data_IF_292938213688
#
_entry.id   IF_292938213688
#
_cell.length_a   1.000
_cell.length_b   1.000
_cell.length_c   1.000
_cell.angle_alpha   90.00
_cell.angle_beta   90.00
_cell.angle_gamma   90.00
#
_symmetry.space_group_name_H-M   'P 1'
#
loop_
_entity.id
_entity.type
_entity.pdbx_description
1 polymer ?
#
# COMPACT_ATOMS: atom_id res chain seq x y z
N UNK A 1 2.15 -0.93 13.39
CA UNK A 1 1.02 -1.06 12.27
C UNK A 1 1.33 -1.82 11.24
N UNK A 2 0.17 -3.18 11.33
CA UNK A 2 0.26 -4.36 10.56
C UNK A 2 -0.39 -4.27 8.99
N UNK A 3 0.38 -5.12 8.30
CA UNK A 3 -0.50 -5.34 6.66
C UNK A 3 -2.15 -5.16 6.86
N UNK A 4 -2.79 -6.32 7.74
CA UNK A 4 -4.02 -5.91 8.39
C UNK A 4 -4.76 -4.82 8.04
N UNK A 5 -3.92 -3.79 8.85
CA UNK A 5 -4.85 -2.63 9.33
C UNK A 5 -4.76 -1.92 8.00
N UNK A 6 -3.39 -2.00 7.17
CA UNK A 6 -3.68 -1.14 5.98
C UNK A 6 -4.17 -1.58 4.97
N UNK A 7 -4.50 -2.82 5.02
CA UNK A 7 -5.73 -3.50 4.04
C UNK A 7 -6.98 -3.16 4.40
N UNK A 8 -7.35 -3.03 5.73
CA UNK A 8 -8.66 -2.49 6.34
C UNK A 8 -8.67 -0.86 5.75
N UNK A 9 -7.77 -0.56 5.91
CA UNK A 9 -8.19 0.95 5.24
C UNK A 9 -8.34 1.29 4.07
N UNK A 10 -7.35 0.29 3.15
CA UNK A 10 -7.75 0.66 1.74
C UNK A 10 -9.03 0.11 1.17
N UNK A 11 -9.71 -0.36 2.34
CA UNK A 11 -11.09 -0.58 2.32
C UNK A 11 -11.77 0.47 1.88
N UNK A 12 -11.79 1.37 2.84
CA UNK A 12 -12.09 2.63 2.83
C UNK A 12 -11.65 3.88 1.42
N UNK A 13 -10.75 3.58 0.46
CA UNK A 13 -10.49 4.17 -0.75
C UNK A 13 -10.02 3.60 -2.02
N UNK A 14 -10.14 2.35 -1.92
CA UNK A 14 -10.46 1.82 -2.75
C UNK A 14 -11.77 1.11 -3.37
N UNK A 15 -11.19 1.11 -5.00
CA UNK A 15 -13.03 0.57 -5.40
C UNK A 15 -12.97 -1.24 -5.61
N UNK A 16 -11.97 -1.53 -5.16
CA UNK A 16 -11.77 -3.01 -5.35
C UNK A 16 -12.16 -4.04 -4.54
N UNK A 17 -12.96 -4.93 -5.13
CA UNK A 17 -13.65 -5.76 -4.41
C UNK A 17 -13.35 -7.33 -3.44
N UNK A 18 -11.92 -7.02 -3.51
CA UNK A 18 -11.61 -8.25 -3.07
C UNK A 18 -10.27 -7.77 -2.42
N UNK A 19 -9.93 -8.00 -0.68
CA UNK A 19 -8.30 -7.31 -0.48
C UNK A 19 -7.79 -8.44 0.16
N UNK A 20 -6.53 -8.33 -0.07
CA UNK A 20 -5.37 -9.27 0.26
C UNK A 20 -4.45 -9.19 1.03
N UNK A 21 -3.79 -9.68 2.17
CA UNK A 21 -2.26 -9.73 2.94
C UNK A 21 -1.59 -10.56 2.08
N UNK A 22 -0.84 -9.82 1.30
CA UNK A 22 0.39 -11.05 0.68
C UNK A 22 -0.12 -11.75 -0.56
N UNK A 23 -0.29 -12.84 -1.00
CA UNK A 23 -0.70 -13.49 -2.13
C UNK A 23 -1.96 -13.42 -2.03
N UNK A 24 -2.50 -12.56 -3.20
CA UNK A 24 -3.51 -12.78 -3.42
C UNK A 24 -4.30 -14.11 -4.50
N UNK A 25 -5.66 -14.26 -4.41
CA UNK A 25 -6.43 -14.93 -5.30
C UNK A 25 -6.40 -14.68 -6.41
N UNK A 26 -5.57 -15.29 -7.63
CA UNK A 26 -5.66 -14.41 -9.15
C UNK A 26 -6.60 -15.09 -10.03
N UNK A 27 -7.66 -15.67 -9.35
CA UNK A 27 -9.00 -15.90 -9.62
C UNK A 27 -10.00 -14.94 -10.06
N UNK A 28 -9.90 -13.88 -8.89
CA UNK A 28 -10.66 -12.63 -8.52
C UNK A 28 -10.43 -11.48 -8.99
N UNK A 29 -11.25 -10.63 -10.03
CA UNK A 29 -10.94 -9.66 -10.77
C UNK A 29 -11.46 -8.59 -9.48
N UNK A 30 -10.57 -7.28 -9.54
CA UNK A 30 -11.07 -6.17 -9.26
C UNK A 30 -9.44 -6.39 -7.63
N UNK A 31 -8.88 -6.97 -7.18
CA UNK A 31 -8.59 -7.52 -6.28
C UNK A 31 -7.47 -6.27 -5.95
N UNK A 32 -7.03 -6.05 -4.77
CA UNK A 32 -6.05 -5.59 -4.01
C UNK A 32 -5.51 -6.24 -3.23
N UNK A 33 -3.51 -6.09 -3.25
CA UNK A 33 -3.50 -7.15 -2.23
C UNK A 33 -2.08 -6.16 -2.04
N UNK A 34 -1.72 -6.21 -0.53
CA UNK A 34 -1.17 -5.42 0.44
C UNK A 34 -0.02 -6.54 0.33
N UNK A 35 1.10 -5.81 0.42
CA UNK A 35 2.84 -6.59 0.77
C UNK A 35 3.41 -5.63 0.92
N UNK A 36 4.53 -6.60 2.04
CA UNK A 36 5.60 -5.49 2.66
C UNK A 36 6.95 -5.28 1.76
N UNK A 37 7.63 -4.44 1.71
CA UNK A 37 8.77 -4.07 0.88
C UNK A 37 9.78 -4.00 2.16
N UNK A 38 9.77 -4.42 3.66
CA UNK A 38 10.89 -4.40 4.27
C UNK A 38 11.81 -5.25 3.49
N UNK A 39 13.19 -5.17 4.05
CA UNK A 39 14.37 -6.28 3.46
C UNK A 39 14.82 -6.73 4.69
N UNK A 40 15.47 -7.70 4.63
CA UNK A 40 16.71 -8.06 5.77
C UNK A 40 17.45 -7.27 5.82
N UNK A 41 18.04 -6.98 6.74
CA UNK A 41 19.45 -6.59 6.90
C UNK A 41 18.98 -4.88 7.14
N UNK A 42 18.04 -4.47 6.53
CA UNK A 42 17.58 -3.16 7.28
C UNK A 42 17.07 -2.71 8.52
N UNK A 43 18.37 -1.81 9.55
CA UNK A 43 17.55 -1.66 10.51
C UNK A 43 16.80 -0.85 10.84
N UNK A 44 16.26 -0.63 11.92
CA UNK A 44 15.04 0.49 12.14
C UNK A 44 15.82 1.77 12.40
N UNK A 45 15.28 2.90 11.95
CA UNK A 45 16.18 4.17 12.60
C UNK A 45 15.73 4.60 13.89
N UNK A 46 16.69 4.75 14.41
CA UNK A 46 16.63 4.50 15.88
C UNK A 46 17.69 6.12 16.12
N UNK A 47 16.47 7.47 16.88
CA UNK A 47 17.54 8.73 17.27
C UNK A 47 18.24 8.44 18.14
N UNK A 48 19.06 9.33 18.25
CA UNK A 48 20.96 9.65 19.30
C UNK A 48 20.23 9.21 20.73
N UNK A 49 19.22 9.38 20.69
CA UNK A 49 18.83 9.27 22.15
C UNK A 49 18.21 8.09 22.72
N UNK A 50 18.46 6.81 21.05
CA UNK A 50 18.25 5.53 21.38
C UNK A 50 16.18 5.26 21.62
N UNK A 51 15.85 3.96 21.63
CA UNK A 51 14.33 3.89 20.82
C UNK A 51 12.93 4.71 22.03
N UNK A 52 13.33 5.31 23.37
CA UNK A 52 12.32 6.08 23.85
C UNK A 52 12.30 7.41 23.34
N UNK A 53 13.11 8.21 22.25
CA UNK A 53 13.62 9.05 22.00
C UNK A 53 13.47 9.12 20.30
N UNK A 54 13.43 7.33 19.95
CA UNK A 54 12.38 7.65 18.27
C UNK A 54 10.83 7.45 18.36
N UNK A 55 10.45 8.77 17.71
CA UNK A 55 8.79 9.07 18.09
C UNK A 55 8.13 8.67 16.87
N UNK A 56 8.92 8.37 15.46
CA UNK A 56 8.56 8.18 14.09
C UNK A 56 9.01 6.84 13.61
N UNK A 57 8.05 6.19 12.71
CA UNK A 57 8.51 4.65 11.92
C UNK A 57 7.96 5.15 10.58
N UNK A 58 8.68 4.10 9.72
CA UNK A 58 8.03 3.83 8.49
C UNK A 58 7.15 2.84 8.39
N UNK A 59 6.07 2.36 7.60
CA UNK A 59 6.20 1.22 7.52
C UNK A 59 5.96 1.22 5.66
N UNK A 60 6.69 0.46 5.01
CA UNK A 60 6.95 0.12 3.71
C UNK A 60 5.95 -0.57 2.90
N UNK A 61 5.49 -0.20 1.75
CA UNK A 61 4.10 -1.36 1.53
C UNK A 61 4.30 -1.42 0.04
N UNK A 62 4.10 -2.34 -0.78
CA UNK A 62 3.67 -2.15 -2.43
C UNK A 62 2.26 -3.04 -2.43
N UNK A 63 1.52 -2.05 -2.79
CA UNK A 63 0.10 -2.15 -3.27
C UNK A 63 -0.03 -3.30 -4.94
N UNK A 64 -0.32 -4.37 -4.98
CA UNK A 64 -0.69 -5.02 -6.45
C UNK A 64 -2.13 -4.82 -6.72
N UNK A 65 -2.41 -4.13 -7.49
CA UNK A 65 -3.90 -4.23 -8.16
C UNK A 65 -4.13 -5.45 -9.03
N UNK A 66 -4.56 -6.64 -9.23
CA UNK A 66 -5.34 -7.22 -10.16
C UNK A 66 -6.19 -7.07 -10.38
N UNK A 67 -6.63 -6.45 -11.90
CA UNK A 67 -7.86 -5.92 -11.86
C UNK A 67 -8.87 -6.59 -12.84
N UNK A 68 -8.62 -6.84 -14.65
CA UNK A 68 -9.53 -7.39 -14.85
C UNK A 68 -8.46 -7.36 -16.42
N UNK A 69 -9.03 -7.94 -17.63
CA UNK A 69 -8.49 -7.71 -19.22
C UNK A 69 -8.95 -6.71 -19.99
N UNK A 70 -9.21 -5.67 -18.99
CA UNK A 70 -9.52 -4.31 -20.00
C UNK A 70 -8.65 -3.81 -19.22
N UNK A 71 -7.59 -3.15 -19.83
CA UNK A 71 -6.41 -2.82 -20.15
C UNK A 71 -6.49 -0.86 -19.18
N UNK A 72 -7.79 -0.46 -20.08
CA UNK A 72 -8.11 1.19 -20.02
C UNK A 72 -8.93 1.27 -18.45
N UNK A 73 -9.73 0.48 -18.11
CA UNK A 73 -10.22 0.10 -16.83
C UNK A 73 -9.04 -0.20 -15.75
N UNK A 74 -8.61 -0.99 -16.12
CA UNK A 74 -7.17 -0.71 -14.93
C UNK A 74 -6.42 -0.05 -15.05
N UNK A 75 -5.71 0.49 -15.82
CA UNK A 75 -5.21 2.13 -15.84
C UNK A 75 -6.11 3.13 -15.19
N UNK A 76 -7.26 3.10 -15.02
CA UNK A 76 -8.48 4.27 -14.33
C UNK A 76 -8.45 4.05 -13.14
N UNK A 77 -8.27 2.67 -12.46
CA UNK A 77 -8.70 1.96 -11.39
C UNK A 77 -7.39 2.77 -10.66
N UNK A 78 -6.16 2.34 -10.98
CA UNK A 78 -4.93 2.57 -10.71
C UNK A 78 -4.67 4.04 -10.22
N UNK A 79 -5.17 4.22 -11.40
CA UNK A 79 -4.70 6.13 -10.91
C UNK A 79 -5.54 6.73 -10.12
N UNK A 80 -7.11 6.50 -9.75
CA UNK A 80 -7.79 6.48 -8.75
C UNK A 80 -7.46 6.51 -7.56
N UNK A 81 -6.89 5.15 -7.13
CA UNK A 81 -6.71 4.89 -5.80
C UNK A 81 -4.54 5.38 -5.61
N UNK A 82 -4.58 5.84 -7.06
CA UNK A 82 -2.98 6.50 -6.62
C UNK A 82 -3.04 7.99 -6.12
N UNK A 83 -4.15 8.69 -7.03
CA UNK A 83 -4.67 10.31 -6.24
C UNK A 83 -5.22 9.96 -4.92
N UNK A 84 -5.92 9.09 -4.61
CA UNK A 84 -6.52 8.97 -3.14
C UNK A 84 -5.69 9.01 -2.08
N UNK A 85 -4.62 8.23 -2.89
CA UNK A 85 -3.09 8.17 -1.96
C UNK A 85 -2.37 9.35 -1.34
N UNK A 86 -2.12 10.31 -2.88
CA UNK A 86 -1.65 11.39 -2.66
C UNK A 86 -2.66 12.54 -2.00
N UNK A 87 -3.92 12.62 -1.77
CA UNK A 87 -4.75 13.03 -1.48
C UNK A 87 -5.16 12.70 0.18
N UNK A 88 -3.99 11.80 0.51
CA UNK A 88 -4.50 11.50 1.91
C UNK A 88 -3.33 12.17 2.84
N UNK A 89 -4.12 12.42 4.13
CA UNK A 89 -3.10 13.60 5.01
C UNK A 89 -3.23 12.53 5.78
N UNK A 90 -2.64 13.28 6.89
CA UNK A 90 -2.66 12.95 8.12
C UNK A 90 -4.31 11.99 8.80
N UNK A 91 -4.05 10.64 8.94
CA UNK A 91 -4.62 10.11 8.82
C UNK A 91 -4.92 8.94 10.21
N UNK A 92 -5.91 8.16 10.44
CA UNK A 92 -6.06 7.07 11.48
C UNK A 92 -6.30 5.60 10.97
N UNK A 93 -5.00 4.75 11.50
CA UNK A 93 -4.88 3.32 10.78
C UNK A 93 -5.10 2.48 11.90
N UNK A 94 -6.29 1.81 12.47
CA UNK A 94 -6.25 1.13 13.46
C UNK A 94 -5.85 2.18 14.30
N UNK A 95 -5.26 1.92 15.51
CA UNK A 95 -4.35 2.65 16.62
C UNK A 95 -3.44 3.61 16.21
N UNK A 96 -3.35 3.82 15.55
CA UNK A 96 -2.05 4.61 14.61
C UNK A 96 -2.37 5.49 13.72
N UNK A 97 -1.65 6.88 14.80
CA UNK A 97 -1.56 8.12 13.74
C UNK A 97 -0.49 8.61 12.67
N UNK A 98 -1.01 7.94 11.43
CA UNK A 98 0.03 8.22 10.16
C UNK A 98 -0.02 9.73 9.90
N UNK A 99 1.07 10.20 10.08
CA UNK A 99 1.30 11.53 9.77
C UNK A 99 1.14 12.03 7.82
N UNK A 100 2.00 11.34 7.70
CA UNK A 100 1.85 11.22 5.73
C UNK A 100 2.01 9.94 4.82
N UNK A 101 1.88 10.47 3.70
CA UNK A 101 1.94 8.93 3.02
C UNK A 101 3.13 9.40 2.02
N UNK A 102 4.03 8.61 1.39
CA UNK A 102 5.15 8.83 0.78
C UNK A 102 4.87 8.15 -0.60
N UNK A 103 4.44 8.18 -1.46
CA UNK A 103 4.22 7.27 -2.68
C UNK A 103 5.94 7.15 -3.47
N UNK A 104 6.16 6.31 -3.77
CA UNK A 104 7.87 5.98 -4.68
C UNK A 104 7.60 5.68 -5.76
N UNK A 105 6.61 6.01 -6.80
CA UNK A 105 6.65 5.79 -7.86
C UNK A 105 6.04 7.02 -8.25
N UNK A 106 6.32 7.87 -9.93
CA UNK A 106 5.66 8.69 -10.24
C UNK A 106 4.27 8.86 -10.75
N UNK A 107 3.49 7.31 -11.08
CA UNK A 107 2.35 6.69 -11.37
C UNK A 107 2.24 5.12 -11.15
N UNK A 108 1.44 4.66 -10.97
CA UNK A 108 0.90 3.48 -10.87
C UNK A 108 1.82 2.62 -11.96
N UNK A 109 2.79 1.30 -11.48
CA UNK A 109 3.45 0.88 -12.47
C UNK A 109 2.95 -0.43 -13.11
N UNK A 110 3.15 -0.36 -14.57
CA UNK A 110 2.19 -1.05 -15.53
C UNK A 110 3.41 -2.69 -15.50
N UNK A 111 2.97 -3.41 -15.00
CA UNK A 111 3.57 -5.07 -14.77
C UNK A 111 2.84 -5.94 -15.49
N UNK A 112 2.16 -5.14 -16.53
CA UNK A 112 1.72 -6.68 -17.51
C UNK A 112 0.45 -7.19 -17.05
N UNK A 113 0.54 -8.25 -17.55
CA UNK A 113 -0.58 -9.09 -17.34
C UNK A 113 -0.34 -10.11 -16.41
N UNK A 114 -1.52 -11.57 -15.80
CA UNK A 114 -1.09 -12.72 -15.58
C UNK A 114 -1.45 -13.39 -16.83
N UNK A 115 -1.54 -14.77 -16.22
CA UNK A 115 -1.39 -16.07 -17.73
C UNK A 115 -2.85 -16.01 -18.29
N UNK A 116 -3.46 -15.36 -17.51
CA UNK A 116 -4.97 -15.27 -17.94
C UNK A 116 -5.42 -14.05 -18.29
N UNK A 117 -4.45 -13.23 -18.84
CA UNK A 117 -4.77 -11.53 -19.41
C UNK A 117 -4.88 -10.84 -18.54
N UNK A 118 -4.99 -10.99 -17.19
CA UNK A 118 -5.88 -9.89 -16.23
C UNK A 118 -4.65 -8.82 -16.06
N UNK A 119 -4.97 -7.24 -16.52
CA UNK A 119 -3.51 -6.55 -16.37
C UNK A 119 -4.12 -6.50 -14.61
N UNK A 120 -2.40 -5.58 -14.23
CA UNK A 120 -1.82 -5.43 -13.33
C UNK A 120 -0.83 -4.23 -13.16
N UNK A 121 -1.15 -3.51 -12.17
CA UNK A 121 -0.33 -2.31 -11.25
C UNK A 121 0.58 -2.36 -10.14
N UNK A 122 1.40 -1.70 -10.14
CA UNK A 122 1.88 -1.65 -8.47
C UNK A 122 2.18 -0.58 -8.20
N UNK A 123 1.65 0.19 -6.87
CA UNK A 123 2.00 1.07 -6.45
C UNK A 123 2.56 1.00 -5.06
N UNK A 124 3.74 1.77 -5.05
CA UNK A 124 4.72 1.70 -3.55
C UNK A 124 4.90 2.63 -2.91
N UNK A 125 3.98 2.29 -1.82
CA UNK A 125 3.84 4.04 -0.91
C UNK A 125 4.63 3.22 0.42
N UNK A 126 5.09 4.44 0.91
CA UNK A 126 5.41 4.35 2.96
C UNK A 126 4.91 5.02 3.63
N UNK A 127 4.19 4.59 4.43
CA UNK A 127 3.32 5.07 6.03
C UNK A 127 4.05 5.51 6.86
N UNK A 128 4.43 6.85 7.28
CA UNK A 128 4.94 7.60 8.17
C UNK A 128 4.17 7.41 9.25
N UNK A 129 4.34 6.86 10.91
CA UNK A 129 3.49 7.21 11.51
C UNK A 129 4.52 8.02 12.65
N UNK A 130 3.47 8.01 13.77
CA UNK A 130 3.88 7.98 14.90
C UNK A 130 3.92 6.66 15.68
N UNK A 131 5.16 6.52 16.55
CA UNK A 131 5.50 5.12 17.01
C UNK A 131 4.66 5.37 18.76
N UNK A 132 3.82 4.28 18.99
CA UNK A 132 3.10 4.86 20.34
C UNK A 132 4.49 3.69 21.12
N UNK A 133 4.44 4.49 22.38
CA UNK A 133 5.48 3.99 23.52
C UNK A 133 4.67 2.81 24.51
#
# INVERSE_FOLDING_TARGET
>A
MTLAEVRDWMKTISAAEYFYIGKLDAKQDKSLGVYSRAALGQPLDIALGGLSCTKTAVKQVSLLLHWNQNAKETEAAAQTLFEALQAAGPIQIGQTQVAFLQLLVPEPVDVGTDDNGVYERVIWVDFYYRRSD
#
